data_IF_652693326923
#
_entry.id   IF_652693326923
#
_cell.length_a   1.000
_cell.length_b   1.000
_cell.length_c   1.000
_cell.angle_alpha   90.00
_cell.angle_beta   90.00
_cell.angle_gamma   90.00
#
_symmetry.space_group_name_H-M   'P 1'
#
loop_
_entity.id
_entity.type
_entity.pdbx_description
1 polymer ?
#
# COMPACT_ATOMS: atom_id res chain seq x y z
N UNK A 1 -4.02 -12.34 -0.27
CA UNK A 1 -4.39 -11.04 -1.28
C UNK A 1 -3.53 -10.68 -2.22
N UNK A 2 -4.18 -10.43 -3.91
CA UNK A 2 -3.17 -10.61 -4.87
C UNK A 2 -3.64 -9.69 -5.35
N UNK A 3 -1.90 -9.31 -4.73
CA UNK A 3 -2.10 -7.18 -5.36
C UNK A 3 -2.17 -7.32 -7.13
N UNK A 4 -1.53 -7.88 -7.67
CA UNK A 4 -1.59 -8.25 -9.16
C UNK A 4 -3.21 -7.63 -10.23
N UNK A 5 -3.85 -8.53 -9.08
CA UNK A 5 -5.31 -8.50 -9.79
C UNK A 5 -6.32 -7.33 -8.89
N UNK A 6 -5.57 -6.61 -7.84
CA UNK A 6 -6.11 -5.83 -7.69
C UNK A 6 -6.29 -4.18 -8.58
N UNK A 7 -7.53 -3.55 -8.37
CA UNK A 7 -7.77 -2.60 -9.52
C UNK A 7 -7.11 -1.28 -8.47
N UNK A 8 -6.64 -0.87 -9.86
CA UNK A 8 -6.11 0.64 -8.98
C UNK A 8 -6.10 1.81 -8.25
N UNK A 9 -7.69 1.38 -8.37
CA UNK A 9 -8.38 2.48 -6.96
C UNK A 9 -8.46 1.86 -5.87
N UNK A 10 -8.46 0.54 -6.07
CA UNK A 10 -7.72 -0.30 -5.07
C UNK A 10 -6.55 -0.30 -4.05
N UNK A 11 -5.45 -0.30 -5.07
CA UNK A 11 -4.11 0.19 -4.45
C UNK A 11 -4.06 1.13 -4.24
N UNK A 12 -4.75 2.70 -4.49
CA UNK A 12 -4.63 3.80 -3.71
C UNK A 12 -5.26 3.97 -2.75
N UNK A 13 -6.23 3.18 -2.64
CA UNK A 13 -7.16 3.40 -1.05
C UNK A 13 -6.17 2.47 0.07
N UNK A 14 -5.35 1.69 -0.60
CA UNK A 14 -4.87 0.90 0.46
C UNK A 14 -3.37 1.76 0.85
N UNK A 15 -3.07 2.23 -0.26
CA UNK A 15 -1.70 3.29 0.16
C UNK A 15 -1.89 4.50 0.76
N UNK A 16 -3.04 5.23 0.47
CA UNK A 16 -3.09 5.89 1.56
C UNK A 16 -3.81 5.90 3.13
N UNK A 17 -3.87 4.61 2.88
CA UNK A 17 -4.76 4.16 4.37
C UNK A 17 -3.29 3.84 5.21
N UNK A 18 -2.45 2.97 4.34
CA UNK A 18 -1.11 3.19 5.02
C UNK A 18 -0.36 4.45 5.50
N UNK A 19 -0.72 5.00 4.29
CA UNK A 19 0.14 6.36 4.92
C UNK A 19 -0.84 7.17 5.81
N UNK A 20 -1.93 7.21 6.00
CA UNK A 20 -2.36 7.73 7.31
C UNK A 20 -2.41 7.06 8.16
N UNK A 21 -1.82 5.84 8.78
CA UNK A 21 -1.55 4.95 9.65
C UNK A 21 -0.57 5.61 10.31
N UNK A 22 0.62 5.58 9.06
CA UNK A 22 1.87 6.37 9.61
C UNK A 22 2.34 7.35 9.89
N UNK A 23 1.26 8.35 9.92
CA UNK A 23 1.04 9.57 10.42
C UNK A 23 0.52 9.43 12.15
N UNK A 24 0.12 8.49 12.52
CA UNK A 24 -0.58 8.09 13.70
C UNK A 24 0.16 6.75 14.49
N UNK A 25 0.86 6.40 13.79
CA UNK A 25 2.24 5.43 14.22
C UNK A 25 2.90 5.04 13.88
N UNK A 26 4.14 4.59 13.75
CA UNK A 26 5.10 3.75 13.04
C UNK A 26 4.55 2.38 12.25
N UNK A 27 4.95 2.44 11.25
CA UNK A 27 4.29 0.94 10.57
C UNK A 27 5.49 -0.13 10.80
N UNK A 28 4.55 -1.40 11.44
CA UNK A 28 5.16 -2.61 11.49
C UNK A 28 6.36 -2.90 9.99
N UNK A 29 6.78 -3.92 10.03
CA UNK A 29 7.69 -4.69 9.17
C UNK A 29 6.56 -5.12 8.37
N UNK A 30 5.58 -5.92 8.78
CA UNK A 30 4.66 -6.06 7.52
C UNK A 30 4.14 -5.30 6.68
N UNK A 31 3.67 -4.57 7.35
CA UNK A 31 3.21 -3.28 6.80
C UNK A 31 4.20 -2.13 6.03
N UNK A 32 5.39 -1.99 6.19
CA UNK A 32 6.10 -1.73 5.32
C UNK A 32 6.62 -2.11 4.24
N UNK A 33 6.48 -3.43 4.11
CA UNK A 33 6.71 -4.19 3.06
C UNK A 33 5.37 -4.28 2.23
N UNK A 34 4.30 -4.37 2.83
CA UNK A 34 2.70 -4.16 2.04
C UNK A 34 2.74 -2.85 0.89
N UNK A 35 3.14 -1.58 2.09
CA UNK A 35 3.21 -0.35 1.52
C UNK A 35 4.05 -0.29 0.38
N UNK A 36 5.32 -0.93 -0.16
CA UNK A 36 6.37 -0.46 -1.13
C UNK A 36 5.79 -1.50 -1.57
N UNK A 37 4.98 -2.58 -1.73
CA UNK A 37 4.74 -3.29 -2.69
C UNK A 37 3.32 -2.76 -3.52
N UNK A 38 2.30 -1.95 -3.23
CA UNK A 38 1.52 -1.58 -3.70
C UNK A 38 2.24 -0.20 -3.67
N UNK A 39 2.74 0.37 -3.79
CA UNK A 39 3.77 1.82 -4.46
C UNK A 39 4.24 1.15 -6.06
N UNK A 40 5.06 0.15 -5.56
CA UNK A 40 5.55 -0.71 -6.86
C UNK A 40 4.69 -0.67 -7.80
N UNK A 41 3.50 -1.48 -7.15
CA UNK A 41 2.56 -1.48 -8.58
C UNK A 41 1.47 -0.58 -8.95
N UNK A 42 1.73 0.49 -8.48
CA UNK A 42 1.23 2.20 -8.54
C UNK A 42 2.04 2.84 -9.76
N UNK A 43 3.25 2.38 -9.24
CA UNK A 43 4.34 3.34 -10.23
C UNK A 43 4.31 2.49 -11.07
N UNK A 44 4.69 1.35 -11.36
CA UNK A 44 4.61 0.02 -12.82
C UNK A 44 3.64 0.30 -13.41
N UNK A 45 2.43 0.42 -13.04
CA UNK A 45 1.50 0.85 -14.07
C UNK A 45 1.45 1.84 -14.75
#
# INVERSE_FOLDING_TARGET
MDIQKMKIEEVVEKINSLYKTSQERELNNEEKELQAALRKRYIDN
#
